data_IF_275060056567
#
_entry.id   IF_275060056567
#
_cell.length_a   1.000
_cell.length_b   1.000
_cell.length_c   1.000
_cell.angle_alpha   90.00
_cell.angle_beta   90.00
_cell.angle_gamma   90.00
#
_symmetry.space_group_name_H-M   'P 1'
#
loop_
_entity.id
_entity.type
_entity.pdbx_description
1 polymer ?
#
# COMPACT_ATOMS: atom_id res chain seq x y z
N UNK A 1 26.59 15.40 -11.91
CA UNK A 1 26.03 13.97 -12.30
C UNK A 1 25.65 12.94 -11.55
N UNK A 2 26.99 12.82 -10.36
CA UNK A 2 27.26 11.52 -9.70
C UNK A 2 25.86 12.21 -8.61
N UNK A 3 26.21 13.71 -7.79
CA UNK A 3 25.41 14.02 -6.64
C UNK A 3 23.89 13.88 -7.15
N UNK A 4 23.71 14.42 -8.07
CA UNK A 4 22.45 14.32 -9.10
C UNK A 4 21.47 12.73 -8.79
N UNK A 5 22.36 12.01 -9.35
CA UNK A 5 21.87 10.42 -9.25
C UNK A 5 21.48 10.07 -7.89
N UNK A 6 22.31 10.26 -7.01
CA UNK A 6 22.13 10.20 -5.58
C UNK A 6 21.21 10.81 -4.71
N UNK A 7 21.11 12.01 -4.94
CA UNK A 7 20.36 12.98 -4.27
C UNK A 7 18.18 12.44 -4.74
N UNK A 8 18.78 12.22 -6.36
CA UNK A 8 17.00 11.51 -6.72
C UNK A 8 16.93 10.46 -6.14
N UNK A 9 18.05 9.39 -5.59
CA UNK A 9 17.93 8.15 -5.24
C UNK A 9 16.99 8.62 -3.87
N UNK A 10 17.48 9.11 -3.24
CA UNK A 10 17.29 9.65 -1.69
C UNK A 10 16.01 9.82 -1.97
N UNK A 11 15.35 11.46 -2.30
CA UNK A 11 14.15 11.61 -2.74
C UNK A 11 13.26 10.42 -3.16
N UNK A 12 13.59 9.59 -3.96
CA UNK A 12 12.58 8.35 -4.13
C UNK A 12 12.52 7.57 -2.98
N UNK A 13 13.28 7.35 -2.25
CA UNK A 13 13.50 6.46 -0.96
C UNK A 13 12.65 7.49 -0.07
N UNK A 14 12.45 8.50 0.33
CA UNK A 14 11.55 9.49 0.79
C UNK A 14 10.39 9.57 0.45
N UNK A 15 9.96 9.22 -0.53
CA UNK A 15 8.64 9.18 -0.94
C UNK A 15 7.82 7.97 -0.84
N UNK A 16 8.77 7.18 -1.00
CA UNK A 16 8.05 5.93 -0.80
C UNK A 16 8.02 4.98 0.95
N UNK A 17 8.97 6.25 1.80
CA UNK A 17 8.76 5.94 3.16
C UNK A 17 7.70 6.77 3.46
N UNK A 18 7.56 8.07 2.86
CA UNK A 18 5.87 8.51 3.44
C UNK A 18 4.67 7.56 2.64
N UNK A 19 4.82 7.06 1.84
CA UNK A 19 3.62 6.39 1.52
C UNK A 19 3.38 5.29 2.45
N UNK A 20 4.33 4.88 2.72
CA UNK A 20 4.02 3.50 3.39
C UNK A 20 3.29 3.91 4.76
N UNK A 21 3.82 5.13 5.36
CA UNK A 21 3.63 5.50 6.38
C UNK A 21 2.28 6.13 6.64
N UNK A 22 1.91 6.50 5.24
CA UNK A 22 -0.06 6.92 5.14
C UNK A 22 -0.67 6.76 4.86
N UNK A 23 -0.27 4.60 4.60
CA UNK A 23 -1.11 3.92 4.16
C UNK A 23 -0.55 2.78 5.43
N UNK A 24 -0.16 2.94 6.41
CA UNK A 24 0.11 2.37 7.87
C UNK A 24 0.90 0.83 7.84
N UNK A 25 1.67 0.73 6.43
CA UNK A 25 2.61 -0.27 6.15
C UNK A 25 3.55 -0.44 7.25
N UNK A 26 4.23 -1.34 7.95
CA UNK A 26 5.30 -1.70 8.78
C UNK A 26 6.22 -0.77 8.03
N UNK A 27 6.99 -0.06 9.04
CA UNK A 27 8.14 0.58 8.93
C UNK A 27 9.22 -0.04 8.69
N UNK A 28 10.36 -0.47 7.56
CA UNK A 28 11.12 -0.95 7.94
C UNK A 28 12.27 -0.38 9.18
N UNK A 29 12.23 -1.42 10.53
CA UNK A 29 13.17 -0.92 11.45
C UNK A 29 14.39 -1.17 11.59
N UNK A 30 15.41 0.48 11.91
CA UNK A 30 16.64 0.13 11.55
C UNK A 30 17.06 -0.92 12.30
N UNK A 31 18.46 -1.59 11.95
CA UNK A 31 19.22 -2.61 12.60
C UNK A 31 21.09 -2.19 12.79
N UNK A 32 21.24 -2.96 13.68
CA UNK A 32 22.41 -2.36 14.32
C UNK A 32 23.44 -2.69 13.25
N UNK A 33 23.75 -3.31 12.16
CA UNK A 33 24.56 -2.94 11.08
C UNK A 33 23.71 -3.34 9.29
N UNK A 34 24.96 -2.73 9.30
CA UNK A 34 24.39 -3.13 6.91
C UNK A 34 23.41 -2.10 6.98
N UNK A 35 23.16 -0.85 7.27
CA UNK A 35 22.48 0.39 7.02
C UNK A 35 22.85 0.99 5.70
N UNK A 36 21.38 1.21 5.47
CA UNK A 36 21.64 2.03 3.36
C UNK A 36 21.72 2.99 3.90
N UNK A 37 22.92 4.05 3.17
CA UNK A 37 22.98 5.22 4.06
C UNK A 37 22.30 6.30 3.21
N UNK A 38 21.77 5.76 1.74
CA UNK A 38 21.01 6.99 1.57
C UNK A 38 19.62 6.71 1.80
N UNK A 39 19.16 6.09 2.97
CA UNK A 39 18.03 6.11 4.01
C UNK A 39 18.22 7.06 5.02
N UNK A 40 19.10 7.04 5.62
CA UNK A 40 19.49 7.62 6.97
C UNK A 40 20.27 8.86 6.72
N UNK A 41 21.02 9.33 5.88
CA UNK A 41 22.09 10.64 5.67
C UNK A 41 21.11 11.70 5.67
N UNK A 42 21.30 12.99 5.73
CA UNK A 42 20.44 14.38 5.84
C UNK A 42 20.50 14.60 4.32
N UNK A 43 21.69 14.25 3.48
CA UNK A 43 21.97 15.27 2.57
C UNK A 43 23.13 14.60 1.26
N UNK A 44 22.42 13.83 -0.11
CA UNK A 44 23.29 13.29 -1.14
C UNK A 44 25.05 13.50 -0.78
N UNK A 45 25.78 14.60 -0.64
CA UNK A 45 27.01 14.90 0.13
C UNK A 45 27.77 13.75 1.09
N UNK A 46 26.71 14.07 2.06
CA UNK A 46 26.94 12.68 3.43
C UNK A 46 26.93 11.89 2.90
N UNK A 47 26.45 11.66 2.55
CA UNK A 47 25.32 9.79 1.67
C UNK A 47 26.82 9.32 0.33
N UNK A 48 27.30 10.47 0.04
CA UNK A 48 28.05 10.29 -1.21
C UNK A 48 29.73 9.81 -0.59
N UNK A 49 29.98 10.55 0.61
CA UNK A 49 30.86 10.60 1.66
C UNK A 49 31.27 9.16 2.48
N UNK A 50 29.68 9.15 2.92
CA UNK A 50 29.83 7.80 3.39
C UNK A 50 30.43 6.11 2.53
N UNK A 51 29.55 6.12 1.13
CA UNK A 51 29.69 5.78 0.42
C UNK A 51 30.70 5.04 -0.54
N UNK A 52 31.48 6.21 -0.34
CA UNK A 52 32.86 6.21 -0.56
C UNK A 52 34.55 6.04 0.41
N UNK A 53 33.61 6.03 1.80
CA UNK A 53 34.87 5.71 2.78
C UNK A 53 34.96 4.20 2.90
N UNK A 54 36.04 3.88 2.65
CA UNK A 54 36.71 2.21 3.11
C UNK A 54 36.21 1.72 4.39
N UNK A 55 36.71 2.79 5.23
CA UNK A 55 35.95 2.09 6.77
C UNK A 55 34.83 2.39 7.29
N UNK A 56 33.78 2.33 7.22
CA UNK A 56 32.61 1.72 7.86
C UNK A 56 31.46 1.19 8.07
N UNK A 57 32.10 -0.03 8.88
CA UNK A 57 31.50 -1.37 9.22
C UNK A 57 30.03 -1.34 9.58
N UNK A 58 29.31 -0.14 9.94
CA UNK A 58 27.89 -0.03 9.52
C UNK A 58 26.87 0.61 8.71
N UNK A 59 27.87 0.39 7.60
CA UNK A 59 27.06 0.51 6.40
C UNK A 59 27.11 0.46 5.86
N UNK A 60 26.27 0.51 4.47
CA UNK A 60 26.75 -0.67 3.10
C UNK A 60 28.08 0.56 2.33
N UNK A 61 28.53 -0.52 2.03
CA UNK A 61 29.64 0.42 0.58
C UNK A 61 28.59 0.85 -0.46
N UNK A 62 29.27 1.88 -1.04
CA UNK A 62 28.40 2.56 -2.53
C UNK A 62 27.35 1.69 -3.31
N UNK A 63 28.23 0.55 -3.49
CA UNK A 63 27.85 -0.26 -5.09
C UNK A 63 26.49 -1.03 -4.37
N UNK A 64 26.74 -1.59 -3.19
CA UNK A 64 25.61 -2.30 -2.51
C UNK A 64 24.78 -1.47 -1.76
N UNK A 65 25.22 -0.32 -1.74
CA UNK A 65 24.07 0.62 -0.93
C UNK A 65 22.94 0.86 -2.56
N UNK A 66 23.51 1.11 -3.29
CA UNK A 66 22.75 1.35 -4.86
C UNK A 66 21.55 0.22 -4.97
N UNK A 67 22.66 -0.61 -4.90
CA UNK A 67 21.79 -2.23 -5.33
C UNK A 67 20.21 -2.53 -4.73
N UNK A 68 20.63 -2.09 -3.40
CA UNK A 68 20.07 -2.60 -2.06
C UNK A 68 18.62 -1.20 -2.31
N UNK A 69 18.85 -0.35 -2.76
CA UNK A 69 18.12 0.73 -2.55
C UNK A 69 17.24 0.73 -3.73
N UNK A 70 17.83 0.24 -5.00
CA UNK A 70 17.26 -0.55 -6.02
C UNK A 70 16.39 -1.13 -6.10
N UNK A 71 16.40 -2.14 -5.35
CA UNK A 71 16.14 -3.27 -4.93
C UNK A 71 14.65 -3.08 -4.07
N UNK A 72 14.79 -2.21 -3.14
CA UNK A 72 13.84 -1.67 -2.23
C UNK A 72 12.50 -0.77 -3.35
N UNK A 73 12.85 -0.25 -4.08
CA UNK A 73 12.34 0.78 -5.10
C UNK A 73 11.69 -0.20 -6.24
N UNK A 74 12.33 -1.24 -6.90
CA UNK A 74 11.58 -2.01 -7.78
C UNK A 74 10.47 -2.68 -6.94
N UNK A 75 10.34 -3.33 -5.56
CA UNK A 75 9.75 -4.18 -4.73
C UNK A 75 8.45 -3.36 -4.40
N UNK A 76 9.13 -2.08 -4.17
CA UNK A 76 7.97 -1.45 -3.75
C UNK A 76 6.59 -0.96 -5.12
N UNK A 77 7.17 -0.61 -5.76
CA UNK A 77 6.27 -0.19 -7.38
C UNK A 77 5.54 -1.27 -7.72
N UNK A 78 6.43 -2.30 -7.55
CA UNK A 78 5.40 -3.41 -7.87
C UNK A 78 4.32 -3.67 -6.77
N UNK A 79 4.55 -3.92 -5.42
CA UNK A 79 3.83 -4.00 -4.53
C UNK A 79 2.68 -2.95 -4.47
N UNK A 80 2.80 -1.91 -4.74
CA UNK A 80 1.94 -0.72 -4.66
C UNK A 80 1.10 -0.76 -5.98
N UNK A 81 1.46 -1.57 -6.60
CA UNK A 81 0.49 -1.79 -7.81
C UNK A 81 -0.59 -3.23 -7.69
N UNK A 82 0.22 -4.02 -7.07
CA UNK A 82 -0.69 -5.11 -6.70
C UNK A 82 -1.33 -4.98 -5.28
N UNK A 83 -1.30 -4.16 -4.13
CA UNK A 83 -1.96 -3.34 -3.57
C UNK A 83 -3.50 -2.19 -3.89
N UNK A 84 -3.19 -1.81 -4.83
CA UNK A 84 -4.12 -0.87 -5.61
C UNK A 84 -5.03 -1.62 -6.13
N UNK A 85 -4.81 -3.15 -6.83
CA UNK A 85 -5.80 -3.64 -7.74
C UNK A 85 -6.16 -4.45 -6.57
N UNK A 86 -5.84 -5.12 -5.46
CA UNK A 86 -6.58 -6.02 -4.11
C UNK A 86 -7.89 -4.81 -3.38
N UNK A 87 -6.97 -3.35 -3.12
CA UNK A 87 -7.57 -2.79 -2.58
C UNK A 87 -9.27 -2.28 -3.81
N UNK A 88 -8.93 -1.89 -4.70
CA UNK A 88 -9.68 -1.41 -5.73
C UNK A 88 -10.97 -2.80 -5.90
N UNK A 89 -10.33 -4.31 -6.28
CA UNK A 89 -11.42 -5.04 -6.41
C UNK A 89 -11.96 -5.32 -4.95
N UNK A 90 -11.84 -4.95 -3.78
CA UNK A 90 -12.61 -5.06 -2.38
C UNK A 90 -13.71 -4.01 -2.40
N UNK A 91 -13.18 -2.84 -2.66
CA UNK A 91 -14.18 -2.12 -3.34
C UNK A 91 -15.63 -2.20 -4.18
N UNK A 92 -14.93 -2.95 -5.45
CA UNK A 92 -16.25 -3.12 -6.51
C UNK A 92 -16.83 -4.28 -5.82
N UNK A 93 -16.09 -5.30 -5.07
CA UNK A 93 -16.92 -6.13 -4.35
C UNK A 93 -18.04 -5.69 -3.58
N UNK A 94 -18.07 -4.67 -2.99
CA UNK A 94 -18.84 -4.29 -2.31
C UNK A 94 -20.19 -3.67 -2.86
N UNK A 95 -19.98 -3.84 -4.16
CA UNK A 95 -21.60 -3.36 -5.27
C UNK A 95 -21.88 -4.81 -5.61
N UNK A 96 -21.30 -5.91 -5.27
CA UNK A 96 -21.86 -7.03 -5.91
C UNK A 96 -22.77 -7.41 -5.33
N UNK A 97 -24.09 -7.57 -6.38
CA UNK A 97 -25.43 -7.60 -6.10
C UNK A 97 -25.78 -8.98 -5.39
N UNK A 98 -24.96 -10.14 -5.43
CA UNK A 98 -24.95 -11.00 -4.32
C UNK A 98 -24.68 -10.88 -3.07
N UNK A 99 -23.73 -9.80 -2.27
CA UNK A 99 -23.27 -9.53 -0.91
C UNK A 99 -24.60 -8.52 -0.90
N UNK A 100 -25.25 -7.90 -1.56
CA UNK A 100 -26.53 -6.73 -1.32
C UNK A 100 -27.44 -7.61 -1.01
N UNK A 101 -28.04 -8.64 -1.68
CA UNK A 101 -28.72 -9.23 -1.22
C UNK A 101 -28.73 -10.49 0.23
N UNK A 102 -27.58 -10.43 0.12
CA UNK A 102 -26.74 -11.07 1.74
C UNK A 102 -27.38 -10.15 2.52
N UNK A 103 -27.48 -8.73 3.10
CA UNK A 103 -27.39 -7.45 3.82
C UNK A 103 -28.67 -7.77 3.85
N UNK A 104 -29.50 -7.83 3.00
CA UNK A 104 -31.36 -7.80 3.00
C UNK A 104 -31.04 -8.91 3.82
N UNK A 105 -31.55 -8.63 5.30
CA UNK A 105 -31.67 -9.62 6.56
C UNK A 105 -33.09 -11.12 5.77
N UNK A 106 -32.66 -11.73 6.24
CA UNK A 106 -33.95 -13.04 6.16
C UNK A 106 -35.32 -12.44 5.34
N UNK A 107 -35.71 -12.81 4.33
CA UNK A 107 -36.91 -12.39 4.05
C UNK A 107 -37.82 -12.63 5.01
N UNK A 108 -38.51 -11.86 5.61
CA UNK A 108 -39.62 -11.47 6.36
C UNK A 108 -40.88 -12.61 5.34
N UNK A 109 -41.51 -13.38 6.13
CA UNK A 109 -42.39 -13.94 5.15
C UNK A 109 -43.60 -13.53 4.14
N UNK A 110 -43.52 -11.94 4.21
CA UNK A 110 -44.46 -11.12 3.28
C UNK A 110 -43.31 -10.66 1.58
N UNK A 111 -42.08 -11.17 1.93
CA UNK A 111 -41.31 -10.65 1.21
C UNK A 111 -41.57 -11.80 -0.46
N UNK A 112 -41.97 -13.04 0.01
CA UNK A 112 -42.15 -13.29 -0.38
C UNK A 112 -43.25 -13.59 -1.54
N UNK A 113 -43.93 -12.13 -0.95
CA UNK A 113 -45.69 -12.08 -1.68
C UNK A 113 -45.32 -10.74 -2.42
N UNK A 114 -44.69 -9.90 -2.39
CA UNK A 114 -44.18 -9.26 -3.32
C UNK A 114 -42.79 -9.05 -3.91
N UNK A 115 -42.34 -9.59 -4.98
CA UNK A 115 -41.30 -9.32 -5.26
C UNK A 115 -40.98 -7.81 -6.26
N UNK A 116 -42.00 -6.85 -6.10
CA UNK A 116 -41.46 -5.29 -6.55
C UNK A 116 -40.95 -4.85 -5.10
N UNK A 117 -41.71 -5.30 -4.31
CA UNK A 117 -40.95 -4.34 -2.80
C UNK A 117 -39.48 -5.37 -2.84
N UNK A 118 -39.14 -6.22 -2.86
CA UNK A 118 -38.00 -6.40 -2.83
C UNK A 118 -36.95 -5.78 -3.40
N UNK A 119 -37.03 -5.85 -4.99
CA UNK A 119 -35.81 -5.01 -5.80
C UNK A 119 -35.89 -3.67 -5.42
N UNK A 120 -37.26 -2.76 -4.78
CA UNK A 120 -37.66 -1.68 -4.18
C UNK A 120 -36.04 -1.29 -3.15
N UNK A 121 -36.08 -2.27 -2.41
CA UNK A 121 -35.54 -1.75 -0.94
C UNK A 121 -34.14 -2.45 -1.21
N UNK A 122 -33.35 -3.44 -2.24
CA UNK A 122 -32.24 -3.43 -2.90
C UNK A 122 -31.43 -2.19 -3.85
N UNK A 123 -32.73 -1.44 -4.24
CA UNK A 123 -31.94 -0.46 -4.65
C UNK A 123 -31.77 1.02 -3.74
N UNK A 124 -32.77 1.01 -3.32
CA UNK A 124 -32.48 1.85 -1.59
C UNK A 124 -31.31 1.38 -1.12
N UNK A 125 -31.00 -0.54 -0.73
CA UNK A 125 -29.48 0.00 -0.36
C UNK A 125 -28.34 0.44 -1.05
N UNK A 126 -28.49 -0.04 -2.68
CA UNK A 126 -27.80 0.08 -3.52
C UNK A 126 -27.39 2.00 -3.50
N UNK A 127 -28.37 2.64 -3.16
CA UNK A 127 -27.92 3.91 -3.25
C UNK A 127 -27.97 4.35 -2.17
N UNK A 128 -27.73 3.74 -0.72
CA UNK A 128 -27.18 3.92 0.10
C UNK A 128 -25.86 3.75 0.69
N UNK A 129 -25.48 2.60 -0.22
CA UNK A 129 -23.92 2.48 -0.48
C UNK A 129 -23.01 3.12 -1.26
N UNK A 130 -23.78 3.90 -2.54
CA UNK A 130 -22.71 4.39 -3.25
C UNK A 130 -23.08 6.07 -2.70
N UNK A 131 -24.07 6.59 -1.73
CA UNK A 131 -23.86 7.74 -0.99
C UNK A 131 -23.09 7.75 0.17
N UNK A 132 -22.43 6.98 0.44
CA UNK A 132 -21.43 6.48 1.67
C UNK A 132 -19.61 6.45 1.47
N UNK A 133 -19.97 5.63 0.19
CA UNK A 133 -18.50 5.55 -1.13
C UNK A 133 -18.33 7.33 -1.32
N UNK A 134 -19.27 8.16 -1.60
CA UNK A 134 -19.20 9.21 -2.06
C UNK A 134 -18.98 10.43 -1.15
N UNK A 135 -19.62 10.11 0.01
CA UNK A 135 -19.14 10.72 1.33
C UNK A 135 -17.55 10.91 1.42
N UNK A 136 -16.57 11.93 1.29
CA UNK A 136 -15.30 11.98 1.08
C UNK A 136 -14.76 11.70 2.14
N UNK A 137 -15.59 10.60 3.30
CA UNK A 137 -14.85 10.89 4.29
C UNK A 137 -15.77 9.05 5.48
N UNK A 138 -16.19 8.57 4.43
CA UNK A 138 -15.95 7.43 5.10
C UNK A 138 -15.27 6.15 5.73
N UNK A 139 -14.58 6.34 6.66
CA UNK A 139 -13.75 6.16 7.32
C UNK A 139 -13.75 4.41 7.26
N UNK A 140 -14.71 4.04 7.09
CA UNK A 140 -15.03 2.59 7.08
C UNK A 140 -14.47 1.82 5.41
N UNK A 141 -14.69 3.10 4.68
CA UNK A 141 -14.17 2.57 2.97
C UNK A 141 -12.58 2.74 2.79
N UNK A 142 -12.03 3.96 3.74
CA UNK A 142 -10.81 4.23 3.50
C UNK A 142 -10.19 3.48 4.24
N UNK A 143 -10.32 2.94 5.79
CA UNK A 143 -10.22 1.43 6.61
C UNK A 143 -10.15 0.18 5.51
N UNK A 144 -10.80 -0.28 5.00
CA UNK A 144 -10.84 -1.28 4.25
C UNK A 144 -10.12 -1.03 2.97
N UNK A 145 -10.17 -0.40 2.33
CA UNK A 145 -9.03 -0.32 1.13
C UNK A 145 -7.54 0.01 1.68
N UNK A 146 -7.70 0.80 3.25
CA UNK A 146 -6.09 0.56 3.50
C UNK A 146 -5.60 -0.77 3.93
N UNK A 147 -6.72 -1.24 4.62
CA UNK A 147 -6.49 -2.83 4.95
C UNK A 147 -5.68 -4.02 3.92
N UNK A 148 -6.47 -3.99 2.99
CA UNK A 148 -6.26 -4.97 1.39
C UNK A 148 -5.37 -4.22 1.24
N UNK A 149 -5.13 -2.99 0.95
CA UNK A 149 -3.65 -2.72 0.18
C UNK A 149 -2.80 -2.54 1.22
N UNK A 150 -2.39 -2.96 1.78
CA UNK A 150 -1.63 -3.30 2.61
C UNK A 150 -1.16 -4.59 3.03
N UNK A 151 -2.47 -5.22 3.44
CA UNK A 151 -2.12 -6.81 3.21
C UNK A 151 -1.42 -7.26 2.02
N UNK A 152 -1.76 -6.80 0.23
CA UNK A 152 -1.89 -7.52 -0.70
C UNK A 152 -0.05 -7.10 -0.71
N UNK A 153 0.40 -5.91 -0.68
CA UNK A 153 1.70 -5.08 -0.54
C UNK A 153 2.65 -5.84 0.12
N UNK A 154 2.45 -6.44 1.50
CA UNK A 154 3.20 -6.97 2.20
C UNK A 154 3.20 -8.59 1.72
N UNK A 155 2.49 -9.02 1.28
CA UNK A 155 2.42 -10.31 0.22
C UNK A 155 3.30 -10.05 -0.55
N UNK A 156 3.20 -9.37 -1.59
CA UNK A 156 4.10 -8.93 -2.67
C UNK A 156 5.48 -8.71 -2.53
N UNK A 157 5.86 -8.11 -0.98
CA UNK A 157 7.39 -7.55 -1.10
C UNK A 157 7.73 -9.55 -0.10
N UNK A 158 7.13 -9.93 0.49
CA UNK A 158 7.29 -11.09 0.88
C UNK A 158 7.78 -12.49 -0.38
N UNK A 159 7.19 -12.33 -1.08
CA UNK A 159 6.81 -13.34 -2.44
C UNK A 159 8.42 -13.15 -3.11
N UNK A 160 8.54 -11.30 -3.37
CA UNK A 160 9.70 -10.77 -4.00
C UNK A 160 10.95 -11.32 -3.37
N UNK A 161 10.70 -11.53 -2.28
CA UNK A 161 12.23 -11.49 -1.36
C UNK A 161 12.55 -13.43 -1.24
N UNK A 162 10.97 -14.18 -1.63
CA UNK A 162 11.20 -15.37 -1.32
C UNK A 162 11.63 -15.92 -2.63
N UNK A 163 11.41 -15.26 -3.82
CA UNK A 163 11.96 -15.73 -5.48
C UNK A 163 13.43 -15.33 -5.42
N UNK A 164 14.22 -15.02 -4.85
CA UNK A 164 16.08 -14.18 -4.74
C UNK A 164 16.75 -15.31 -3.92
#
# INVERSE_FOLDING_TARGET
>A
MLREAVGGTMDILLARAMTKRDSHIDMTMIGARSNNPLKFFPNPESALSQMLSADAPAYLPGVSALAAAFDDLKAHELSVIVGMRAALAEVVQRFEPARIEQRLAVPGRFDKLMPGARKARLWDLLTALYADLVRDGDEDVQRIFGEKFALAYQQQIARLRAAR
#
